data_IF_292381242273
#
_entry.id   IF_292381242273
#
_cell.length_a   1.000
_cell.length_b   1.000
_cell.length_c   1.000
_cell.angle_alpha   90.00
_cell.angle_beta   90.00
_cell.angle_gamma   90.00
#
_symmetry.space_group_name_H-M   'P 1'
#
loop_
_entity.id
_entity.type
_entity.pdbx_description
1 polymer ?
#
# COMPACT_ATOMS: atom_id res chain seq x y z
N UNK A 1 -26.90 -11.00 -15.21
CA UNK A 1 -26.99 -9.82 -16.48
C UNK A 1 -26.38 -8.66 -15.42
N UNK A 2 -27.19 -8.29 -14.36
CA UNK A 2 -27.41 -6.79 -13.85
C UNK A 2 -26.09 -6.57 -12.88
N UNK A 3 -25.36 -8.07 -12.53
CA UNK A 3 -24.27 -7.62 -11.43
C UNK A 3 -22.69 -7.32 -12.56
N UNK A 4 -22.85 -7.71 -13.83
CA UNK A 4 -22.26 -7.65 -14.49
C UNK A 4 -22.31 -6.13 -15.12
N UNK A 5 -22.79 -5.49 -15.70
CA UNK A 5 -23.34 -3.66 -15.54
C UNK A 5 -23.09 -3.33 -14.38
N UNK A 6 -23.67 -3.33 -13.47
CA UNK A 6 -22.90 -2.55 -11.89
C UNK A 6 -21.70 -2.79 -11.94
N UNK A 7 -21.37 -3.86 -11.64
CA UNK A 7 -19.80 -4.30 -11.17
C UNK A 7 -19.06 -3.74 -12.15
N UNK A 8 -19.18 -3.92 -13.33
CA UNK A 8 -18.64 -3.28 -14.81
C UNK A 8 -18.40 -1.82 -14.64
N UNK A 9 -19.57 -1.38 -14.40
CA UNK A 9 -19.67 0.44 -14.29
C UNK A 9 -18.73 1.07 -13.24
N UNK A 10 -19.11 0.51 -12.19
CA UNK A 10 -17.89 0.79 -11.41
C UNK A 10 -16.85 0.68 -11.08
N UNK A 11 -16.34 -0.57 -11.46
CA UNK A 11 -15.37 -0.95 -11.09
C UNK A 11 -14.04 0.06 -11.48
N UNK A 12 -14.14 0.48 -13.24
CA UNK A 12 -13.51 1.53 -13.80
C UNK A 12 -13.05 3.09 -12.86
N UNK A 13 -14.33 3.87 -11.85
CA UNK A 13 -14.18 4.95 -11.52
C UNK A 13 -13.60 4.27 -10.09
N UNK A 14 -14.19 3.40 -9.57
CA UNK A 14 -13.81 2.66 -7.87
C UNK A 14 -12.07 2.85 -8.43
N UNK A 15 -11.44 2.50 -9.71
CA UNK A 15 -9.90 2.14 -9.50
C UNK A 15 -9.64 3.25 -9.74
N UNK A 16 -10.36 4.57 -10.22
CA UNK A 16 -9.66 5.85 -11.27
C UNK A 16 -9.75 6.71 -10.06
N UNK A 17 -11.19 6.62 -9.50
CA UNK A 17 -11.00 7.96 -7.73
C UNK A 17 -11.18 7.65 -6.73
N UNK A 18 -11.45 6.27 -6.43
CA UNK A 18 -11.87 5.69 -5.19
C UNK A 18 -13.25 5.30 -5.47
N UNK A 19 -13.79 4.53 -4.03
CA UNK A 19 -15.46 4.84 -4.02
C UNK A 19 -15.24 4.68 -2.25
N UNK A 20 -16.26 6.44 -1.80
CA UNK A 20 -16.47 6.32 -0.75
C UNK A 20 -17.09 5.69 -0.11
N UNK A 21 -16.86 5.13 1.35
CA UNK A 21 -17.79 3.94 1.82
C UNK A 21 -19.02 4.44 2.46
N UNK A 22 -19.54 5.58 1.96
CA UNK A 22 -21.24 6.22 2.41
C UNK A 22 -21.50 5.42 1.02
N UNK A 23 -20.82 5.51 -0.44
CA UNK A 23 -21.56 4.98 -1.74
C UNK A 23 -20.99 3.37 -1.54
N UNK A 24 -20.40 2.55 -1.17
CA UNK A 24 -20.63 1.18 -1.11
C UNK A 24 -21.22 0.98 -0.47
N UNK A 25 -21.83 1.46 1.03
CA UNK A 25 -23.04 1.13 1.46
C UNK A 25 -24.48 1.28 1.28
N UNK A 26 -24.16 2.41 -0.15
CA UNK A 26 -25.41 2.63 -0.21
C UNK A 26 -26.01 1.45 -1.73
N UNK A 27 -24.54 1.59 -2.43
CA UNK A 27 -25.07 -0.16 -3.52
C UNK A 27 -25.33 -1.12 -2.72
N UNK A 28 -24.66 -1.23 -1.79
CA UNK A 28 -24.44 -2.81 -0.99
C UNK A 28 -26.43 -2.66 -0.46
N UNK A 29 -27.16 -1.60 0.08
CA UNK A 29 -28.23 -1.56 0.18
C UNK A 29 -28.83 -2.06 -0.55
N UNK A 30 -29.02 -1.35 -1.86
CA UNK A 30 -29.34 -1.22 -3.33
C UNK A 30 -29.58 -2.47 -3.86
N UNK A 31 -28.56 -3.33 -3.68
CA UNK A 31 -27.82 -4.28 -4.08
C UNK A 31 -29.17 -5.63 -3.22
N UNK A 32 -29.16 -5.52 -2.15
CA UNK A 32 -30.02 -6.39 -1.43
C UNK A 32 -31.62 -5.76 -1.45
N UNK A 33 -31.62 -4.49 -1.08
CA UNK A 33 -33.24 -4.52 -1.65
C UNK A 33 -33.51 -4.75 -2.86
N UNK A 34 -33.01 -4.95 -4.52
CA UNK A 34 -33.26 -5.62 -5.40
C UNK A 34 -33.22 -7.38 -5.25
N UNK A 35 -32.29 -7.82 -4.67
CA UNK A 35 -32.89 -9.30 -4.61
C UNK A 35 -33.61 -9.76 -3.55
N UNK A 36 -33.93 -8.59 -2.93
CA UNK A 36 -35.30 -9.22 -1.96
C UNK A 36 -36.60 -8.56 -2.27
N UNK A 37 -36.92 -7.79 -3.28
CA UNK A 37 -37.55 -6.75 -3.89
C UNK A 37 -38.28 -5.89 -2.59
N UNK A 38 -37.12 -5.22 -1.48
CA UNK A 38 -37.54 -4.22 -0.32
C UNK A 38 -37.90 -5.32 0.40
N UNK A 39 -38.04 -6.30 0.79
CA UNK A 39 -38.86 -7.16 2.10
C UNK A 39 -37.60 -6.45 3.28
N UNK A 40 -38.42 -6.37 4.49
CA UNK A 40 -37.68 -6.20 5.34
C UNK A 40 -36.64 -6.75 6.29
N UNK A 41 -36.99 -8.36 5.92
CA UNK A 41 -36.29 -9.27 6.85
C UNK A 41 -36.00 -10.19 5.77
N UNK A 42 -35.04 -10.07 5.34
CA UNK A 42 -34.65 -11.27 4.11
C UNK A 42 -34.20 -12.68 4.62
N UNK A 43 -34.27 -13.73 4.32
CA UNK A 43 -34.09 -15.18 4.66
C UNK A 43 -32.78 -15.57 4.64
N UNK A 44 -31.94 -14.71 3.98
CA UNK A 44 -30.57 -15.11 3.72
C UNK A 44 -29.67 -13.91 4.00
N UNK A 45 -28.26 -13.78 4.68
CA UNK A 45 -27.24 -13.05 4.60
C UNK A 45 -26.58 -12.88 3.26
N UNK A 46 -26.45 -11.75 3.14
CA UNK A 46 -25.47 -11.14 1.91
C UNK A 46 -24.40 -11.89 2.33
N UNK A 47 -23.25 -12.35 2.61
CA UNK A 47 -22.38 -12.97 3.31
C UNK A 47 -22.47 -14.89 2.73
N UNK A 48 -23.82 -15.17 2.74
CA UNK A 48 -23.98 -16.28 2.24
C UNK A 48 -24.92 -16.78 0.51
N UNK A 49 -24.73 -15.23 -0.06
CA UNK A 49 -25.10 -14.93 -1.60
C UNK A 49 -23.70 -14.80 -2.35
N UNK A 50 -22.57 -14.00 -1.30
CA UNK A 50 -21.31 -14.00 -2.11
C UNK A 50 -20.86 -15.08 -1.98
N UNK A 51 -21.24 -16.20 -1.59
CA UNK A 51 -20.01 -17.81 -1.44
C UNK A 51 -20.59 -18.26 -3.12
N UNK A 52 -19.72 -18.83 -3.00
CA UNK A 52 -19.74 -19.98 -4.62
C UNK A 52 -20.55 -20.63 -4.39
N UNK A 53 -21.54 -21.33 -5.75
CA UNK A 53 -22.55 -22.37 -5.43
C UNK A 53 -22.19 -23.60 -4.91
N UNK A 54 -20.83 -24.30 -4.61
CA UNK A 54 -20.53 -25.22 -4.21
C UNK A 54 -20.62 -25.84 -2.28
N UNK A 55 -20.43 -23.44 -2.06
CA UNK A 55 -20.96 -23.26 -0.60
C UNK A 55 -22.44 -23.18 -0.07
N UNK A 56 -23.72 -23.19 -1.57
CA UNK A 56 -24.81 -22.87 -1.54
C UNK A 56 -24.53 -21.60 -1.69
N UNK A 57 -24.09 -20.70 -2.12
CA UNK A 57 -24.23 -19.22 -2.62
C UNK A 57 -24.40 -18.85 -4.26
N UNK A 58 -24.51 -17.35 -3.92
CA UNK A 58 -24.66 -17.32 -5.98
C UNK A 58 -23.73 -16.62 -6.76
N UNK A 59 -22.82 -16.48 -5.64
CA UNK A 59 -21.54 -15.88 -6.24
C UNK A 59 -21.91 -14.33 -6.56
N UNK A 60 -22.46 -13.68 -5.63
CA UNK A 60 -23.10 -12.15 -5.52
C UNK A 60 -21.54 -11.37 -5.49
N UNK A 61 -22.06 -10.74 -6.31
CA UNK A 61 -20.87 -9.29 -5.96
C UNK A 61 -20.88 -8.11 -4.84
N UNK A 62 -19.50 -8.95 -4.17
CA UNK A 62 -19.14 -7.94 -2.72
C UNK A 62 -18.14 -6.72 -3.35
N UNK A 63 -19.35 -5.41 -3.46
CA UNK A 63 -18.37 -4.55 -4.19
C UNK A 63 -17.50 -4.43 -3.16
N UNK A 64 -17.39 -3.89 -1.34
CA UNK A 64 -16.45 -3.66 -0.73
C UNK A 64 -14.91 -5.09 -1.25
N UNK A 65 -15.55 -6.16 -0.92
CA UNK A 65 -14.30 -7.15 -2.04
C UNK A 65 -13.08 -6.37 -2.85
N UNK A 66 -14.77 -5.64 -3.79
CA UNK A 66 -13.71 -5.65 -5.48
C UNK A 66 -12.99 -4.24 -4.98
N UNK A 67 -13.60 -3.75 -4.13
CA UNK A 67 -13.14 -2.09 -4.03
C UNK A 67 -11.45 -2.55 -3.10
N UNK A 68 -11.69 -3.31 -2.23
CA UNK A 68 -9.95 -4.03 -1.66
C UNK A 68 -9.29 -4.54 -2.34
N UNK A 69 -9.80 -5.41 -3.19
CA UNK A 69 -8.88 -6.07 -4.27
C UNK A 69 -8.17 -5.28 -5.18
N UNK A 70 -8.93 -3.85 -5.58
CA UNK A 70 -8.43 -2.76 -6.78
C UNK A 70 -7.27 -2.56 -5.79
N UNK A 71 -7.15 -2.18 -4.40
CA UNK A 71 -6.07 -1.41 -3.69
C UNK A 71 -5.12 -2.35 -3.51
N UNK A 72 -5.13 -3.86 -3.18
CA UNK A 72 -4.54 -4.73 -3.26
C UNK A 72 -3.46 -4.68 -4.53
N UNK A 73 -4.40 -4.47 -5.64
CA UNK A 73 -3.41 -4.32 -6.88
C UNK A 73 -2.48 -3.08 -7.15
N UNK A 74 -3.01 -2.20 -6.31
CA UNK A 74 -2.18 -1.16 -7.06
C UNK A 74 -0.59 -1.18 -5.79
N UNK A 75 -1.16 -1.61 -4.35
CA UNK A 75 -0.03 -1.91 -3.38
C UNK A 75 0.78 -3.18 -4.19
N UNK A 76 0.43 -4.40 -4.95
CA UNK A 76 0.96 -5.25 -5.33
C UNK A 76 2.26 -4.28 -6.05
N UNK A 77 1.80 -3.61 -7.29
CA UNK A 77 2.23 -2.58 -7.87
C UNK A 77 3.13 -2.04 -7.34
N UNK A 78 3.25 -1.21 -6.47
CA UNK A 78 3.58 -0.26 -5.78
C UNK A 78 5.11 -1.18 -5.25
N UNK A 79 5.22 -2.13 -4.34
CA UNK A 79 5.93 -2.88 -4.09
C UNK A 79 7.04 -3.62 -4.87
N UNK A 80 6.39 -3.45 -6.15
CA UNK A 80 7.74 -4.27 -6.77
C UNK A 80 8.87 -3.09 -7.27
N UNK A 81 9.73 -3.79 -6.77
CA UNK A 81 10.84 -2.12 -7.08
C UNK A 81 11.76 -2.54 -8.14
N UNK A 82 11.12 -4.02 -8.96
CA UNK A 82 11.64 -4.37 -10.14
C UNK A 82 12.64 -3.16 -10.94
N UNK A 83 13.22 -3.58 -12.38
CA UNK A 83 13.22 -2.42 -13.51
C UNK A 83 11.75 -2.33 -14.56
N UNK A 84 10.91 -3.25 -13.77
CA UNK A 84 9.56 -3.01 -14.40
C UNK A 84 8.51 -2.01 -13.64
N UNK A 85 8.97 -1.39 -12.52
CA UNK A 85 8.22 -0.39 -11.61
C UNK A 85 7.63 0.18 -12.32
N UNK A 86 6.16 0.21 -12.08
CA UNK A 86 5.64 1.43 -12.46
C UNK A 86 5.41 2.75 -12.38
N UNK A 87 5.64 3.71 -13.25
CA UNK A 87 6.23 5.06 -12.94
C UNK A 87 5.66 6.21 -12.14
N UNK A 88 4.43 6.08 -11.78
CA UNK A 88 3.44 5.99 -10.47
C UNK A 88 3.78 6.09 -9.30
N UNK A 89 4.50 4.71 -9.44
CA UNK A 89 5.35 4.05 -7.60
C UNK A 89 6.58 5.01 -7.43
N UNK A 90 7.29 5.80 -8.46
CA UNK A 90 8.40 6.42 -8.08
C UNK A 90 7.58 8.29 -7.63
N UNK A 91 6.34 8.59 -7.71
CA UNK A 91 5.54 9.74 -7.62
C UNK A 91 5.29 9.59 -5.94
N UNK A 92 4.44 8.35 -6.02
CA UNK A 92 4.07 8.10 -4.73
C UNK A 92 5.46 7.73 -3.59
N UNK A 93 6.42 7.61 -4.13
CA UNK A 93 7.43 7.38 -3.20
C UNK A 93 8.08 8.44 -2.71
N UNK A 94 7.89 9.81 -3.40
CA UNK A 94 8.25 11.28 -3.40
C UNK A 94 7.14 11.75 -2.21
N UNK A 95 5.66 11.66 -2.03
CA UNK A 95 4.65 11.85 -1.79
C UNK A 95 4.95 11.41 -0.20
N UNK A 96 5.35 9.69 -0.18
CA UNK A 96 5.14 9.52 0.99
C UNK A 96 6.66 9.70 1.89
N UNK A 97 7.62 9.85 1.40
CA UNK A 97 8.43 10.54 1.90
C UNK A 97 8.62 11.68 2.68
N UNK A 98 7.61 12.27 1.91
CA UNK A 98 7.03 13.74 2.80
C UNK A 98 7.08 13.76 4.31
N UNK A 99 5.96 12.66 4.49
CA UNK A 99 5.43 11.96 5.86
C UNK A 99 6.43 11.52 6.62
N UNK A 100 7.76 11.04 6.20
CA UNK A 100 8.83 10.63 7.52
C UNK A 100 9.15 11.24 8.12
N UNK A 101 9.71 10.96 9.44
CA UNK A 101 9.58 11.33 10.30
C UNK A 101 10.92 12.48 10.63
N UNK A 102 10.53 13.79 11.08
CA UNK A 102 11.69 14.96 11.48
C UNK A 102 12.92 14.28 11.83
N UNK A 103 13.75 15.01 11.21
CA UNK A 103 15.53 14.30 11.38
C UNK A 103 16.09 13.33 10.22
N UNK A 104 15.04 12.58 9.93
CA UNK A 104 15.86 12.02 8.73
C UNK A 104 15.82 12.31 7.18
N UNK A 105 17.68 12.45 6.90
CA UNK A 105 17.73 13.57 5.44
C UNK A 105 16.99 12.63 4.65
N UNK A 106 16.74 13.82 3.70
CA UNK A 106 15.95 13.42 2.40
C UNK A 106 16.66 12.44 1.47
N UNK A 107 18.04 12.48 0.82
CA UNK A 107 18.87 11.65 0.62
C UNK A 107 18.67 10.23 0.95
N UNK A 108 18.25 10.25 2.37
CA UNK A 108 18.06 8.31 2.80
C UNK A 108 16.63 8.05 3.02
N UNK A 109 15.85 8.87 2.27
CA UNK A 109 13.99 8.08 2.68
C UNK A 109 14.29 7.31 1.19
N UNK A 110 14.15 5.95 1.34
CA UNK A 110 13.69 5.18 0.20
C UNK A 110 12.38 4.67 0.49
N UNK A 111 11.50 3.43 -0.71
CA UNK A 111 10.57 2.93 -0.25
C UNK A 111 10.61 2.59 1.13
N UNK A 112 9.27 3.12 1.52
CA UNK A 112 9.10 2.96 3.47
C UNK A 112 8.95 1.45 3.48
N UNK A 113 8.64 0.60 3.08
CA UNK A 113 8.36 -0.81 3.63
C UNK A 113 9.68 -1.83 3.65
N UNK A 114 11.29 -0.67 3.16
CA UNK A 114 12.34 -1.68 3.50
C UNK A 114 13.38 -0.57 4.66
N UNK A 115 12.37 0.10 5.11
CA UNK A 115 12.92 1.04 6.17
C UNK A 115 12.27 0.89 7.79
N UNK A 116 12.60 1.34 8.56
CA UNK A 116 12.24 0.80 9.95
C UNK A 116 11.33 1.75 10.51
N UNK A 117 10.48 3.21 9.59
CA UNK A 117 10.16 4.19 10.11
C UNK A 117 8.55 3.77 9.80
N UNK A 118 7.61 3.61 10.55
CA UNK A 118 6.26 3.87 10.42
C UNK A 118 5.97 5.15 9.74
N UNK A 119 4.54 4.94 8.58
CA UNK A 119 4.04 6.13 8.62
C UNK A 119 2.76 6.43 8.95
N UNK A 120 2.45 7.98 9.00
CA UNK A 120 1.06 7.85 9.77
C UNK A 120 -0.28 8.00 8.70
N UNK A 121 -1.18 7.03 8.97
CA UNK A 121 -2.41 6.74 7.98
C UNK A 121 -3.11 7.38 8.55
N UNK A 122 -3.87 8.38 9.56
CA UNK A 122 -4.83 8.55 10.17
C UNK A 122 -4.51 10.17 10.44
N UNK A 123 -3.05 10.81 10.84
CA UNK A 123 -3.04 12.30 11.21
C UNK A 123 -3.11 13.11 10.35
N UNK A 124 -3.27 14.68 10.73
CA UNK A 124 -3.46 16.07 10.01
C UNK A 124 -2.02 15.56 8.87
N UNK A 125 -1.60 15.13 8.75
CA UNK A 125 0.09 14.81 7.65
C UNK A 125 -0.42 14.01 6.69
N UNK A 126 -1.19 12.89 7.40
CA UNK A 126 -1.62 11.87 6.17
C UNK A 126 -2.45 12.23 5.46
N UNK A 127 -3.09 13.03 5.76
CA UNK A 127 -4.27 14.21 4.73
C UNK A 127 -3.63 14.88 3.43
N UNK A 128 -2.11 15.31 3.63
CA UNK A 128 -1.71 15.30 2.54
C UNK A 128 -1.18 14.70 1.36
N UNK A 129 -1.72 13.53 1.46
CA UNK A 129 -1.37 12.63 0.18
C UNK A 129 -2.89 12.16 -0.11
N UNK A 130 -2.61 11.77 -1.56
CA UNK A 130 -3.94 11.95 -2.76
C UNK A 130 -4.61 10.38 -1.96
N UNK A 131 -6.03 10.52 -2.04
CA UNK A 131 -6.17 9.68 -1.63
C UNK A 131 -5.76 8.23 -1.87
N UNK A 132 -6.18 7.83 -2.66
CA UNK A 132 -5.70 6.39 -3.19
C UNK A 132 -4.13 6.33 -2.92
N UNK A 133 -3.37 6.60 -2.29
CA UNK A 133 -2.18 6.46 -1.91
C UNK A 133 -2.33 6.30 -0.66
N UNK A 134 -2.90 7.07 0.14
CA UNK A 134 -3.53 6.81 1.76
C UNK A 134 -4.46 5.45 1.95
N UNK A 135 -4.98 5.26 0.83
CA UNK A 135 -5.96 4.00 0.71
C UNK A 135 -5.29 2.79 1.06
N UNK A 136 -4.40 3.06 -0.14
CA UNK A 136 -3.17 1.60 -0.29
C UNK A 136 -2.49 1.53 0.89
N UNK A 137 -2.04 2.56 1.31
CA UNK A 137 -1.20 2.81 2.96
C UNK A 137 -1.85 2.03 4.09
N UNK A 138 -3.59 2.68 4.21
CA UNK A 138 -4.00 1.36 4.71
C UNK A 138 -4.55 0.12 4.77
N UNK A 139 -4.56 -0.05 3.02
CA UNK A 139 -4.70 -1.52 3.34
C UNK A 139 -3.43 -2.21 3.74
N UNK A 140 -2.34 -1.96 3.18
CA UNK A 140 -0.82 -2.41 3.67
C UNK A 140 -0.73 -2.97 4.99
N UNK A 141 -1.37 -1.43 5.93
CA UNK A 141 -1.81 -1.76 7.45
C UNK A 141 -2.29 -2.84 7.93
N UNK A 142 -4.18 -3.00 7.05
CA UNK A 142 -4.75 -3.79 7.42
C UNK A 142 -4.32 -5.29 6.85
N UNK A 143 -3.95 -5.69 6.18
CA UNK A 143 -3.20 -6.96 5.50
C UNK A 143 -1.92 -7.27 6.23
N UNK A 144 -0.94 -6.59 7.62
CA UNK A 144 -0.16 -6.58 7.92
C UNK A 144 1.22 -6.42 6.66
N UNK A 145 1.13 -6.08 5.52
CA UNK A 145 2.24 -5.95 4.51
C UNK A 145 3.64 -5.31 5.26
N UNK A 146 4.70 -6.67 5.00
CA UNK A 146 6.16 -6.14 5.61
C UNK A 146 7.06 -6.86 4.81
N UNK A 147 8.19 -6.52 4.68
CA UNK A 147 9.45 -6.88 3.96
C UNK A 147 9.94 -7.99 4.89
N UNK A 148 9.40 -9.36 5.02
CA UNK A 148 9.67 -10.24 6.00
C UNK A 148 10.54 -11.68 5.28
N UNK A 149 11.54 -11.36 4.61
CA UNK A 149 12.56 -12.32 3.87
C UNK A 149 12.95 -13.58 4.60
N UNK A 150 12.53 -14.80 4.45
CA UNK A 150 13.45 -15.78 4.92
C UNK A 150 15.04 -16.10 5.22
N UNK A 151 15.65 -15.80 4.02
CA UNK A 151 16.61 -15.53 3.67
C UNK A 151 17.22 -14.47 2.68
N UNK A 152 18.10 -13.25 2.76
CA UNK A 152 18.65 -12.45 1.89
C UNK A 152 19.83 -13.09 0.75
N UNK A 153 19.48 -13.40 -0.33
CA UNK A 153 20.84 -13.59 -1.00
C UNK A 153 22.19 -12.19 -0.85
N UNK A 154 23.30 -12.49 -1.08
CA UNK A 154 24.07 -11.54 -0.95
C UNK A 154 23.66 -10.41 -2.35
N UNK A 155 23.35 -10.35 -3.31
CA UNK A 155 23.17 -9.41 -4.04
C UNK A 155 22.26 -8.24 -3.98
N UNK A 156 20.80 -9.46 -3.14
CA UNK A 156 20.10 -8.41 -2.38
C UNK A 156 20.12 -7.80 -0.72
N UNK A 157 21.30 -7.91 -0.16
CA UNK A 157 21.46 -7.30 1.02
C UNK A 157 22.16 -6.09 0.50
N UNK A 158 23.52 -6.36 -1.10
CA UNK A 158 23.87 -5.13 -1.47
C UNK A 158 22.46 -4.13 -2.01
N UNK A 159 21.71 -4.43 -2.46
CA UNK A 159 20.48 -3.47 -2.89
C UNK A 159 19.12 -3.36 -1.87
N UNK A 160 19.73 -3.17 -0.75
CA UNK A 160 18.86 -2.91 0.36
C UNK A 160 19.24 -1.48 0.55
N UNK A 161 18.74 -0.62 1.62
CA UNK A 161 19.02 1.14 1.76
C UNK A 161 20.29 0.95 2.78
N UNK A 162 21.20 1.76 2.30
CA UNK A 162 22.31 1.63 2.87
C UNK A 162 22.01 2.22 4.73
N UNK A 163 21.02 2.95 4.74
CA UNK A 163 20.57 3.76 6.09
C UNK A 163 18.94 3.23 6.05
N UNK A 164 18.52 3.18 7.74
CA UNK A 164 17.46 2.90 8.10
C UNK A 164 16.55 1.35 7.84
N UNK A 165 17.62 0.62 7.17
CA UNK A 165 17.01 -0.33 6.63
C UNK A 165 16.01 -1.40 8.03
N UNK A 166 15.46 -2.14 7.71
CA UNK A 166 15.10 -2.79 8.89
C UNK A 166 15.37 -3.70 9.68
N UNK A 167 16.52 -4.20 9.23
CA UNK A 167 17.46 -4.89 10.08
C UNK A 167 18.72 -4.40 11.10
N UNK A 168 18.29 -2.90 10.83
CA UNK A 168 19.51 -2.11 11.74
C UNK A 168 19.35 -1.97 12.87
N UNK A 169 20.20 -2.34 13.84
CA UNK A 169 20.48 -2.28 15.25
C UNK A 169 19.62 -0.74 16.08
N UNK A 170 18.67 -0.19 17.07
CA UNK A 170 18.82 0.61 17.76
C UNK A 170 19.91 0.98 17.73
N UNK A 171 19.72 2.52 17.57
CA UNK A 171 20.76 3.93 17.57
C UNK A 171 21.75 4.09 16.99
N UNK A 172 22.06 3.22 15.89
CA UNK A 172 22.76 2.92 14.82
C UNK A 172 23.03 4.35 14.10
N UNK A 173 21.86 4.82 14.07
CA UNK A 173 21.80 5.64 12.85
C UNK A 173 21.68 7.39 13.91
N UNK A 174 22.27 8.30 14.62
CA UNK A 174 22.56 9.51 14.71
C UNK A 174 22.76 10.43 13.85
N UNK A 175 22.00 11.65 13.51
CA UNK A 175 21.42 12.73 12.39
C UNK A 175 22.95 13.27 12.04
N UNK A 176 24.05 13.62 13.54
CA UNK A 176 24.85 14.32 12.81
C UNK A 176 25.79 13.81 12.15
N UNK A 177 26.26 12.41 12.27
CA UNK A 177 27.06 11.64 11.52
C UNK A 177 26.16 11.05 10.53
N UNK A 178 25.39 10.92 10.29
CA UNK A 178 24.69 10.75 8.63
C UNK A 178 24.74 11.83 7.95
N UNK A 179 24.43 12.87 8.04
CA UNK A 179 24.77 14.48 7.75
C UNK A 179 25.97 14.14 7.31
N UNK A 180 27.16 14.53 8.18
CA UNK A 180 28.49 14.40 7.59
C UNK A 180 28.82 13.73 6.11
N UNK A 181 28.12 12.39 6.83
CA UNK A 181 28.57 11.25 5.62
C UNK A 181 28.39 11.64 4.25
N UNK A 182 26.85 11.91 4.26
CA UNK A 182 26.40 12.17 2.92
C UNK A 182 26.60 13.82 2.38
N UNK A 183 27.09 14.90 3.30
CA UNK A 183 27.09 15.98 2.97
C UNK A 183 29.02 16.02 3.09
N UNK A 184 29.63 15.62 3.50
CA UNK A 184 31.07 16.18 3.55
C UNK A 184 31.44 14.93 3.10
N UNK A 185 31.41 13.34 3.01
CA UNK A 185 32.14 12.27 2.34
C UNK A 185 31.41 12.03 1.15
N UNK A 186 30.25 12.73 0.67
CA UNK A 186 29.41 12.79 -0.59
C UNK A 186 29.03 11.15 -0.83
N UNK A 187 28.63 10.78 0.37
CA UNK A 187 28.11 9.35 0.21
C UNK A 187 26.60 9.67 -0.58
N UNK A 188 26.47 9.45 -1.78
CA UNK A 188 25.51 9.78 -2.36
C UNK A 188 25.04 8.73 -3.21
N UNK A 189 25.75 7.17 -2.53
CA UNK A 189 24.68 5.74 -2.32
C UNK A 189 24.05 5.43 -1.35
N UNK A 190 22.74 5.53 -1.90
CA UNK A 190 21.54 4.86 -0.55
C UNK A 190 20.94 3.93 -0.32
N UNK A 191 22.26 3.17 -1.23
CA UNK A 191 22.33 2.05 -1.55
C UNK A 191 23.71 1.05 -0.84
N UNK A 192 23.50 -0.21 0.13
CA UNK A 192 24.87 -0.85 0.97
C UNK A 192 25.84 -1.09 -0.73
N UNK A 193 25.58 -1.26 -1.61
CA UNK A 193 26.47 -1.82 -2.66
C UNK A 193 27.29 -0.42 -2.88
N UNK A 194 27.15 0.84 -3.41
CA UNK A 194 27.76 1.98 -3.42
C UNK A 194 28.47 3.00 -2.45
N UNK A 195 28.41 2.09 -0.77
CA UNK A 195 29.10 1.88 0.07
C UNK A 195 30.61 1.42 0.03
N UNK A 196 29.78 0.17 -0.07
CA UNK A 196 30.97 -0.92 -0.43
C UNK A 196 32.38 -0.84 -1.20
N UNK A 197 31.81 0.08 -2.70
CA UNK A 197 32.35 0.60 -3.90
C UNK A 197 33.15 1.70 -3.43
N UNK A 198 32.52 2.89 -2.78
CA UNK A 198 33.27 3.75 -1.99
C UNK A 198 34.47 3.63 -0.60
N UNK A 199 34.35 2.23 -0.20
CA UNK A 199 35.52 2.17 1.07
C UNK A 199 36.83 1.53 0.78
N UNK A 200 36.77 1.13 -0.69
CA UNK A 200 37.86 0.55 -1.49
C UNK A 200 38.50 1.61 -2.58
#
# INVERSE_FOLDING_TARGET
MVQWTIGGMSQYLAKVQGMPQNIELALEKLTRAFIWTDTLHPPISLDQLYKDRPHRGISLLDICSQNEAIELTWLHEYLDISPSRPTWAFVVDILINQLAPDGIPNQTRLNTFLQKWDIPTCSKRASTLPVYALSMLRMAKHYGVSFAPVQLSQGLKRQMPAFYHLGSPPQTYRVPRIACLIGTHMSTSQRVSGLIHMAK
#
